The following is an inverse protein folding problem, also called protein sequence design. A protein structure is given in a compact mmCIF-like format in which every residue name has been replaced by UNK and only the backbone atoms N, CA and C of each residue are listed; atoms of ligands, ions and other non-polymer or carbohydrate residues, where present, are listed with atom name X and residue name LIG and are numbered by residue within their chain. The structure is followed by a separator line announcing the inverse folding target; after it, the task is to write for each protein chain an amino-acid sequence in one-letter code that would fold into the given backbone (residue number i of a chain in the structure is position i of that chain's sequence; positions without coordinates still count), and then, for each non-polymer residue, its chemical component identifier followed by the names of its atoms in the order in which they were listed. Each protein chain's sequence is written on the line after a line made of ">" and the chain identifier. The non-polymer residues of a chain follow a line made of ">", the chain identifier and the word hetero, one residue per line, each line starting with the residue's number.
data_IF_511648571360
#
_entry.id   IF_511648571360
#
_cell.length_a   1.000
_cell.length_b   1.000
_cell.length_c   1.000
_cell.angle_alpha   90.00
_cell.angle_beta   90.00
_cell.angle_gamma   90.00
#
_symmetry.space_group_name_H-M   'P 1'
#
loop_
_entity.id
_entity.type
_entity.pdbx_description
1 polymer ?
#
# COMPACT_ATOMS: atom_id res chain seq x y z
N UNK A 1 41.13 -10.78 12.57
CA UNK A 1 40.18 -11.75 13.95
C UNK A 1 38.98 -11.51 13.54
N UNK A 2 37.60 -11.98 13.35
CA UNK A 2 36.42 -11.62 12.75
C UNK A 2 35.72 -12.28 14.30
N UNK A 3 35.26 -11.61 14.84
CA UNK A 3 34.22 -12.07 15.76
C UNK A 3 33.54 -12.86 15.58
N UNK A 4 33.18 -13.96 15.58
CA UNK A 4 32.24 -15.04 15.13
C UNK A 4 31.05 -14.59 16.35
N UNK A 5 30.25 -13.61 15.46
CA UNK A 5 28.82 -13.65 15.79
C UNK A 5 27.74 -14.53 16.71
N UNK A 6 27.99 -14.98 17.66
CA UNK A 6 27.02 -15.94 18.36
C UNK A 6 25.57 -15.87 17.82
N UNK A 7 25.25 -17.41 16.95
CA UNK A 7 23.72 -17.85 16.66
C UNK A 7 23.20 -17.05 17.91
N UNK A 8 22.08 -16.11 17.09
CA UNK A 8 20.70 -15.51 17.90
C UNK A 8 20.12 -16.41 18.45
N UNK A 9 19.61 -16.63 19.48
CA UNK A 9 18.33 -17.34 20.31
C UNK A 9 17.04 -17.53 19.46
N UNK A 10 16.69 -18.76 19.12
CA UNK A 10 15.20 -18.57 18.59
C UNK A 10 14.09 -17.44 19.04
N UNK A 11 14.09 -17.50 20.24
CA UNK A 11 13.23 -16.24 20.57
C UNK A 11 13.40 -15.03 20.23
N UNK A 12 14.51 -14.19 20.11
CA UNK A 12 15.00 -13.43 19.43
C UNK A 12 15.16 -13.18 18.34
N UNK A 13 15.35 -14.01 17.13
CA UNK A 13 15.23 -14.05 15.94
C UNK A 13 13.32 -14.49 15.96
N UNK A 14 12.20 -14.25 16.57
CA UNK A 14 10.64 -14.23 16.65
C UNK A 14 10.40 -13.09 16.57
N UNK A 15 11.56 -11.96 17.81
CA UNK A 15 11.04 -11.05 18.20
C UNK A 15 11.36 -10.09 16.80
N UNK A 16 12.78 -10.46 16.58
CA UNK A 16 12.94 -9.34 15.03
C UNK A 16 11.79 -9.81 14.07
N UNK A 17 11.05 -11.00 13.94
CA UNK A 17 10.29 -11.07 13.00
C UNK A 17 8.61 -10.13 13.25
N UNK A 18 8.59 -10.72 14.45
CA UNK A 18 7.48 -9.90 14.96
C UNK A 18 7.31 -8.16 15.36
N UNK A 19 8.50 -7.62 15.74
CA UNK A 19 9.07 -6.10 15.35
C UNK A 19 8.48 -5.16 13.78
N UNK A 20 9.14 -6.41 13.33
CA UNK A 20 9.44 -6.16 11.28
C UNK A 20 7.91 -6.36 11.00
N UNK A 21 6.84 -6.86 11.30
CA UNK A 21 5.73 -7.11 11.12
C UNK A 21 5.25 -6.01 11.35
N UNK A 22 5.18 -5.67 12.78
CA UNK A 22 4.43 -4.15 13.69
C UNK A 22 5.29 -3.60 12.63
N UNK A 23 6.55 -3.10 12.36
CA UNK A 23 7.11 -2.25 11.22
C UNK A 23 6.28 -2.04 9.95
N UNK A 24 5.33 -3.16 9.53
CA UNK A 24 4.81 -3.52 8.27
C UNK A 24 3.34 -2.81 8.42
N UNK A 25 3.19 -3.42 9.76
CA UNK A 25 1.59 -2.57 10.06
C UNK A 25 1.69 -0.66 10.18
N UNK A 26 2.55 -0.39 10.93
CA UNK A 26 2.25 1.37 10.98
C UNK A 26 2.92 2.11 9.42
N UNK A 27 3.86 1.51 9.28
CA UNK A 27 4.36 1.58 7.45
C UNK A 27 2.92 1.19 6.63
N UNK A 28 2.05 0.85 6.45
CA UNK A 28 0.77 0.51 5.46
C UNK A 28 -0.43 1.81 6.10
N UNK A 29 -0.46 1.48 7.56
CA UNK A 29 -0.98 2.60 8.77
C UNK A 29 -0.90 3.85 7.87
N UNK A 30 -0.05 4.42 7.68
CA UNK A 30 0.52 5.48 7.77
C UNK A 30 0.32 6.14 6.67
N UNK A 31 0.44 5.37 5.67
CA UNK A 31 0.23 5.29 4.08
C UNK A 31 -1.27 5.71 3.29
N UNK A 32 -2.65 5.30 4.08
CA UNK A 32 -3.56 5.13 3.90
C UNK A 32 -4.48 5.68 4.86
N UNK A 33 -3.91 6.27 6.32
CA UNK A 33 -5.01 7.04 7.64
C UNK A 33 -5.24 8.75 7.12
N UNK A 34 -4.34 8.97 5.86
CA UNK A 34 -5.03 10.31 5.04
C UNK A 34 -6.05 10.43 5.11
N UNK A 35 -6.51 9.17 3.96
CA UNK A 35 -7.40 9.13 3.19
C UNK A 35 -8.93 8.77 4.09
N UNK A 36 -9.04 8.34 5.25
CA UNK A 36 -9.61 8.19 6.71
C UNK A 36 -10.11 9.56 7.35
N UNK A 37 -9.42 10.38 7.19
CA UNK A 37 -9.05 11.57 7.77
C UNK A 37 -9.49 13.16 6.69
N UNK A 38 -9.32 12.84 5.76
CA UNK A 38 -9.44 13.88 4.55
C UNK A 38 -9.94 14.95 4.76
N UNK A 39 -11.56 14.68 5.32
CA UNK A 39 -12.23 15.84 5.53
C UNK A 39 -11.71 16.72 6.71
N UNK A 40 -11.33 16.27 7.76
CA UNK A 40 -10.90 16.51 9.11
C UNK A 40 -9.58 17.41 8.94
N UNK A 41 -8.68 17.04 8.21
CA UNK A 41 -7.11 17.71 7.70
C UNK A 41 -7.95 18.87 6.77
N UNK A 42 -8.86 18.76 5.73
CA UNK A 42 -9.27 19.60 5.27
C UNK A 42 -9.80 21.07 5.81
N UNK A 43 -10.61 20.38 6.84
CA UNK A 43 -11.66 21.78 8.56
C UNK A 43 -10.61 22.27 8.76
N UNK A 44 -9.13 22.05 9.55
CA UNK A 44 -7.97 22.25 9.79
C UNK A 44 -7.21 23.72 9.54
N UNK A 45 -7.25 23.35 8.21
CA UNK A 45 -6.56 24.12 6.89
C UNK A 45 -7.36 24.95 6.19
N UNK A 46 -8.62 25.08 5.97
CA UNK A 46 -9.60 25.78 5.27
C UNK A 46 -9.57 25.56 4.12
N UNK A 47 -9.35 23.93 3.60
CA UNK A 47 -8.86 23.23 2.29
C UNK A 47 -10.50 22.65 2.17
N UNK A 48 -10.34 22.49 0.89
CA UNK A 48 -11.29 21.52 -0.03
C UNK A 48 -10.83 20.30 0.00
N UNK A 49 -11.37 19.12 0.11
CA UNK A 49 -11.02 17.69 -0.23
C UNK A 49 -9.65 17.79 -1.08
N UNK A 50 -9.64 18.28 -2.51
CA UNK A 50 -9.21 18.25 -3.79
C UNK A 50 -7.97 18.78 -3.24
N UNK A 51 -7.61 20.02 -3.00
CA UNK A 51 -6.07 20.60 -2.37
C UNK A 51 -5.55 19.93 -0.99
N UNK A 52 -6.86 18.93 -0.35
CA UNK A 52 -6.04 18.39 0.33
C UNK A 52 -5.21 16.90 -0.05
N UNK A 53 -6.21 16.49 -0.80
CA UNK A 53 -5.92 15.12 -1.12
C UNK A 53 -4.48 15.04 -2.45
N UNK A 54 -4.06 15.92 -3.11
CA UNK A 54 -2.66 16.69 -2.92
C UNK A 54 -1.65 16.00 -2.16
N UNK A 55 -1.47 16.09 -1.08
CA UNK A 55 -0.97 14.92 -0.29
C UNK A 55 -0.71 13.51 -0.60
N UNK A 56 -2.08 12.76 -0.68
CA UNK A 56 -2.07 11.67 -1.36
C UNK A 56 -1.04 11.71 -2.73
N UNK A 57 -0.89 12.40 -3.42
CA UNK A 57 -0.22 12.24 -4.71
C UNK A 57 0.68 12.40 -4.87
N UNK A 58 1.08 13.50 -3.82
CA UNK A 58 2.99 14.37 -3.43
C UNK A 58 3.34 12.66 -3.13
N UNK A 59 3.27 12.03 -1.92
CA UNK A 59 3.34 11.04 -0.87
C UNK A 59 3.26 9.89 -2.19
N UNK A 60 2.92 9.56 -2.87
CA UNK A 60 2.60 7.99 -3.62
C UNK A 60 3.78 8.56 -4.86
N UNK A 61 3.98 9.47 -5.45
CA UNK A 61 4.95 10.12 -6.46
C UNK A 61 6.30 10.27 -5.85
N UNK A 62 6.46 10.69 -4.72
CA UNK A 62 7.51 10.23 -4.00
C UNK A 62 8.36 9.14 -3.49
N UNK A 63 7.88 7.93 -3.25
CA UNK A 63 7.86 6.51 -2.97
C UNK A 63 7.66 6.23 -4.34
N UNK A 64 6.92 6.06 -5.32
CA UNK A 64 7.64 5.88 -7.04
C UNK A 64 8.49 5.91 -7.48
N UNK A 65 9.14 7.29 -7.08
CA UNK A 65 10.46 7.86 -8.12
C UNK A 65 11.64 7.60 -7.03
N UNK A 66 11.47 7.46 -5.37
CA UNK A 66 12.46 7.04 -4.82
C UNK A 66 12.96 5.61 -4.83
N UNK A 67 11.78 4.73 -4.93
CA UNK A 67 11.86 3.09 -4.89
C UNK A 67 12.97 2.54 -5.30
N UNK A 68 13.05 2.96 -6.11
CA UNK A 68 14.51 1.99 -7.28
C UNK A 68 15.83 3.21 -6.78
N UNK A 69 16.04 4.25 -7.28
CA UNK A 69 16.79 4.92 -6.47
C UNK A 69 17.70 4.95 -5.29
N UNK A 70 16.49 5.20 -4.38
CA UNK A 70 17.39 4.70 -3.18
C UNK A 70 17.47 3.28 -2.49
N UNK A 71 17.05 2.18 -2.98
CA UNK A 71 17.25 0.78 -2.68
C UNK A 71 18.95 0.89 -3.77
N UNK A 72 19.13 1.36 -4.63
CA UNK A 72 20.56 1.32 -5.32
C UNK A 72 21.46 2.17 -4.54
N UNK A 73 21.05 2.88 -4.19
CA UNK A 73 22.54 4.11 -3.51
C UNK A 73 22.57 3.33 -2.14
N UNK A 74 21.68 2.79 -1.53
CA UNK A 74 21.84 2.18 -0.09
C UNK A 74 22.38 0.50 -0.31
N UNK A 75 22.38 0.37 -1.34
CA UNK A 75 22.63 -1.30 -1.40
C UNK A 75 23.77 -2.07 -0.94
N UNK A 76 24.96 -1.14 -0.36
CA UNK A 76 26.64 -1.25 0.24
C UNK A 76 26.12 -0.91 1.57
N UNK A 77 25.07 -0.50 2.13
CA UNK A 77 25.23 0.19 3.72
C UNK A 77 24.27 -1.46 4.49
N UNK A 78 24.90 -1.30 5.78
CA UNK A 78 24.76 -2.65 6.89
C UNK A 78 23.25 -2.24 6.50
N UNK A 79 22.43 -3.11 7.18
CA UNK A 79 20.81 -3.41 7.14
C UNK A 79 19.97 -2.84 8.21
N UNK A 80 20.53 -2.91 9.52
CA UNK A 80 20.38 -3.01 10.27
C UNK A 80 20.74 -0.92 10.95
N UNK A 81 21.91 -0.66 10.10
CA UNK A 81 22.25 0.95 10.46
C UNK A 81 21.21 1.30 9.57
N UNK A 82 20.74 1.06 8.06
CA UNK A 82 19.68 1.76 7.27
C UNK A 82 18.39 1.54 7.48
N UNK A 83 17.83 0.32 8.49
CA UNK A 83 16.56 0.68 9.29
C UNK A 83 16.27 1.49 10.13
N UNK A 84 17.82 1.64 11.01
CA UNK A 84 17.87 2.71 12.00
C UNK A 84 17.29 4.05 11.52
N UNK A 85 18.44 4.63 10.59
CA UNK A 85 17.91 5.64 9.79
C UNK A 85 16.82 6.24 9.06
N UNK A 86 16.09 5.21 8.26
CA UNK A 86 14.84 5.10 8.13
C UNK A 86 13.60 5.47 8.88
N UNK A 87 14.17 4.18 9.95
CA UNK A 87 13.28 4.81 11.33
C UNK A 87 13.23 6.46 12.06
N UNK A 88 14.22 7.09 11.86
CA UNK A 88 14.66 8.14 12.69
C UNK A 88 14.09 9.00 11.79
N UNK A 89 13.99 9.22 10.42
CA UNK A 89 13.12 10.16 9.47
C UNK A 89 12.14 9.79 9.86
N UNK A 90 11.18 8.38 9.27
CA UNK A 90 9.94 8.36 9.72
C UNK A 90 9.30 8.73 10.77
N UNK A 91 9.60 8.36 11.97
CA UNK A 91 9.56 8.84 13.28
C UNK A 91 9.88 10.75 13.39
N UNK A 92 10.63 11.42 13.04
CA UNK A 92 10.91 12.50 13.07
C UNK A 92 9.73 13.60 12.07
N UNK A 93 9.92 12.73 11.06
CA UNK A 93 8.75 12.71 9.83
C UNK A 93 6.64 13.01 10.66
N UNK A 94 6.57 11.92 11.30
CA UNK A 94 5.85 11.87 12.19
C UNK A 94 5.39 13.29 13.60
N UNK A 95 6.30 13.25 14.12
CA UNK A 95 6.51 14.45 14.98
C UNK A 95 6.44 15.59 14.31
N UNK A 96 6.52 15.75 13.35
CA UNK A 96 6.46 16.96 12.30
C UNK A 96 4.85 17.06 11.97
N UNK A 97 4.34 16.21 11.47
CA UNK A 97 3.31 16.01 11.41
C UNK A 97 1.97 16.36 12.64
N UNK A 98 2.70 15.85 13.77
CA UNK A 98 2.07 16.14 14.64
C UNK A 98 1.67 17.28 15.24
N UNK A 99 2.94 18.56 14.72
CA UNK A 99 3.11 19.70 15.32
C UNK A 99 2.45 20.54 13.85
N UNK A 100 1.98 20.10 13.01
CA UNK A 100 1.63 20.91 12.06
C UNK A 100 1.26 21.66 11.76
N UNK A 101 1.47 23.35 12.00
CA UNK A 101 1.00 24.25 11.52
C UNK A 101 0.01 24.82 10.46
N UNK A 102 0.69 24.31 9.46
CA UNK A 102 0.43 24.39 8.13
C UNK A 102 0.16 23.20 7.17
N UNK A 103 -0.79 23.37 6.33
CA UNK A 103 -0.54 22.04 5.00
C UNK A 103 0.58 21.84 4.28
N UNK A 104 1.58 22.93 4.47
CA UNK A 104 2.91 22.62 3.77
C UNK A 104 3.92 22.00 4.33
N UNK A 105 3.66 22.02 5.59
CA UNK A 105 4.55 21.49 6.75
C UNK A 105 4.19 20.24 6.69
N UNK A 106 3.11 19.68 6.82
CA UNK A 106 2.36 18.91 6.76
C UNK A 106 2.76 17.89 5.37
N UNK A 107 2.62 18.37 4.34
CA UNK A 107 3.23 18.22 3.20
C UNK A 107 4.74 17.25 3.13
N UNK A 108 5.34 18.62 4.03
CA UNK A 108 6.89 18.22 4.07
C UNK A 108 6.99 17.13 4.70
N UNK A 109 6.14 17.22 5.85
CA UNK A 109 6.23 15.72 6.43
C UNK A 109 6.02 14.60 6.06
N UNK A 110 4.96 14.13 5.08
CA UNK A 110 4.97 13.19 4.25
C UNK A 110 5.61 12.57 3.43
N UNK A 111 6.58 14.00 2.58
CA UNK A 111 7.47 13.45 1.94
C UNK A 111 8.76 13.02 2.22
N UNK A 112 8.92 13.10 3.78
CA UNK A 112 9.71 12.59 4.90
C UNK A 112 9.00 11.08 5.28
N UNK A 113 8.33 11.17 5.16
CA UNK A 113 7.69 9.10 5.38
C UNK A 113 7.62 8.65 4.01
N UNK A 114 7.68 9.45 3.19
CA UNK A 114 7.77 8.71 2.06
C UNK A 114 8.69 7.88 1.57
N UNK A 115 9.76 8.54 1.99
CA UNK A 115 11.15 8.57 1.66
C UNK A 115 11.69 7.27 2.52
N UNK A 116 11.12 7.45 3.98
CA UNK A 116 11.39 6.15 4.73
C UNK A 116 10.32 5.18 4.00
N UNK A 117 9.11 5.19 3.85
CA UNK A 117 8.42 3.90 3.02
C UNK A 117 8.91 3.19 1.82
N UNK A 118 9.54 4.27 1.06
CA UNK A 118 10.15 3.82 -0.06
C UNK A 118 11.53 2.60 0.01
N UNK A 119 12.39 3.26 1.12
CA UNK A 119 13.80 2.13 1.88
C UNK A 119 13.30 1.12 2.33
N UNK A 120 12.25 1.43 3.22
CA UNK A 120 11.65 0.12 4.10
C UNK A 120 11.20 -1.34 3.02
N UNK A 121 10.28 -0.79 2.45
CA UNK A 121 9.78 -2.16 1.06
C UNK A 121 10.76 -2.92 0.87
N UNK A 122 11.94 -1.92 0.30
CA UNK A 122 12.79 -2.59 -0.40
C UNK A 122 14.03 -3.38 0.10
N UNK A 123 13.83 -2.97 1.38
CA UNK A 123 15.07 -4.31 2.59
C UNK A 123 14.43 -5.07 3.24
N UNK A 124 12.98 -5.01 3.72
CA UNK A 124 12.39 -5.65 5.01
C UNK A 124 11.88 -7.03 4.79
N UNK A 125 11.46 -7.32 3.50
CA UNK A 125 10.88 -8.99 3.18
C UNK A 125 12.43 -9.65 3.17
N UNK A 126 13.72 -9.05 2.75
CA UNK A 126 14.77 -10.24 2.79
C UNK A 126 15.39 -9.89 4.38
N UNK A 127 15.18 -8.86 4.95
CA UNK A 127 15.77 -8.74 6.67
C UNK A 127 14.75 -9.84 7.27
N UNK A 128 13.27 -10.01 7.33
CA UNK A 128 12.44 -10.63 7.90
C UNK A 128 13.12 -12.42 7.68
N UNK A 129 13.55 -12.51 6.24
CA UNK A 129 13.89 -13.74 5.77
C UNK A 129 15.44 -14.48 6.58
N UNK A 130 15.86 -13.40 6.47
CA UNK A 130 17.67 -13.50 7.27
C UNK A 130 17.63 -13.56 8.74
N UNK A 131 16.47 -13.16 9.44
CA UNK A 131 16.68 -13.45 10.89
C UNK A 131 15.61 -14.55 11.41
N UNK A 132 14.89 -15.18 10.56
CA UNK A 132 13.92 -16.00 10.59
C UNK A 132 14.65 -17.30 11.42
N UNK A 133 14.11 -18.23 12.38
CA UNK A 133 14.82 -19.35 12.74
C UNK A 133 15.15 -20.13 11.30
N UNK A 134 15.96 -20.58 11.56
CA UNK A 134 16.38 -21.85 10.12
C UNK A 134 14.82 -22.74 9.97
N UNK A 135 14.82 -22.38 8.71
CA UNK A 135 13.49 -23.62 8.11
C UNK A 135 11.98 -22.36 8.55
N UNK A 136 12.10 -21.30 8.69
CA UNK A 136 10.74 -20.65 9.03
C UNK A 136 10.91 -19.48 8.06
N UNK A 137 10.87 -19.31 7.75
CA UNK A 137 11.16 -17.88 6.65
C UNK A 137 10.22 -18.38 5.75
N UNK A 138 9.31 -18.90 5.24
CA UNK A 138 7.97 -18.35 4.85
C UNK A 138 7.01 -18.18 6.04
N UNK A 139 7.30 -18.80 7.14
CA UNK A 139 6.51 -17.79 8.43
C UNK A 139 6.88 -16.55 8.81
N UNK A 140 7.80 -16.01 8.82
CA UNK A 140 8.66 -14.76 8.78
C UNK A 140 7.50 -14.18 7.70
N UNK A 141 7.74 -14.58 6.79
CA UNK A 141 7.17 -13.63 5.12
C UNK A 141 5.78 -13.67 5.82
N UNK A 142 5.03 -14.43 5.39
CA UNK A 142 3.74 -14.58 6.26
C UNK A 142 3.30 -13.68 7.67
N UNK A 143 4.29 -13.70 8.80
CA UNK A 143 3.88 -12.71 9.37
C UNK A 143 4.29 -10.92 9.18
N UNK A 144 5.03 -10.80 8.23
CA UNK A 144 4.67 -9.58 7.56
C UNK A 144 3.49 -9.22 6.91
N UNK A 145 3.05 -9.94 6.01
CA UNK A 145 2.17 -9.78 5.29
C UNK A 145 1.23 -9.71 5.87
N UNK A 146 0.88 -10.40 7.42
CA UNK A 146 -0.22 -10.29 8.12
C UNK A 146 -0.10 -8.78 8.69
N UNK A 147 1.01 -8.53 9.34
CA UNK A 147 1.27 -6.98 9.99
C UNK A 147 0.34 -5.77 8.80
N UNK A 148 1.15 -6.26 7.01
CA UNK A 148 0.36 -5.18 6.29
C UNK A 148 -1.02 -5.61 6.35
N UNK A 149 -1.82 -6.65 6.27
CA UNK A 149 -3.35 -7.01 6.06
C UNK A 149 -4.24 -6.13 7.31
N UNK A 150 -3.48 -5.85 8.87
CA UNK A 150 -4.57 -5.92 9.70
C UNK A 150 -3.73 -3.76 9.64
N UNK A 151 -3.09 -3.76 8.88
CA UNK A 151 -3.13 -2.20 9.18
C UNK A 151 -4.17 -1.69 7.88
N UNK A 152 -5.11 -2.51 6.84
CA UNK A 152 -5.98 -2.36 6.38
C UNK A 152 -7.30 -2.15 7.26
N UNK A 153 -7.54 -3.78 7.85
CA UNK A 153 -8.56 -3.55 8.97
C UNK A 153 -8.43 -3.41 9.82
N UNK A 154 -7.32 -2.54 10.78
CA UNK A 154 -7.52 -2.50 12.21
C UNK A 154 -6.75 -0.98 11.96
N UNK A 155 -5.96 -0.62 11.33
CA UNK A 155 -4.72 0.57 11.60
C UNK A 155 -5.77 1.86 10.85
N UNK A 156 -6.19 1.83 9.67
CA UNK A 156 -7.06 2.91 9.02
C UNK A 156 -8.45 3.08 9.85
N UNK A 157 -9.40 2.08 10.56
CA UNK A 157 -10.50 2.62 11.44
C UNK A 157 -9.99 3.26 12.64
N UNK A 158 -8.91 2.33 13.12
CA UNK A 158 -8.51 2.76 14.85
C UNK A 158 -7.67 4.28 14.80
N UNK A 159 -6.92 4.02 13.50
CA UNK A 159 -6.18 6.32 13.12
C UNK A 159 -7.47 7.04 12.94
N UNK A 160 -8.44 6.90 12.30
CA UNK A 160 -9.49 7.36 12.06
C UNK A 160 -10.62 7.62 13.17
N UNK A 161 -10.94 6.52 14.28
CA UNK A 161 -11.54 6.46 15.71
C UNK A 161 -10.68 7.40 16.55
N UNK A 162 -9.67 7.73 16.43
CA UNK A 162 -8.80 8.70 17.70
C UNK A 162 -8.51 9.92 16.70
N UNK A 163 -8.59 9.95 15.63
CA UNK A 163 -8.19 10.96 14.49
C UNK A 163 -9.58 12.12 15.01
N UNK A 164 -11.01 11.73 15.36
CA UNK A 164 -12.30 11.79 15.30
C UNK A 164 -12.21 11.98 16.81
N UNK A 165 -11.96 11.88 17.56
CA UNK A 165 -12.08 11.55 18.96
C UNK A 165 -11.20 13.23 20.05
N UNK A 166 -9.91 12.49 18.96
CA UNK A 166 -8.47 13.60 19.84
C UNK A 166 -8.00 14.80 18.46
N UNK A 167 -8.62 14.44 17.58
CA UNK A 167 -8.23 15.43 16.58
C UNK A 167 -6.63 14.53 15.73
N UNK A 168 -7.09 15.15 14.41
CA UNK A 168 -6.32 14.03 13.24
C UNK A 168 -4.57 14.03 13.99
N UNK A 169 -4.06 15.24 14.22
CA UNK A 169 -2.83 15.01 14.57
C UNK A 169 -2.37 13.88 15.84
N UNK A 170 -3.30 13.62 16.57
CA UNK A 170 -3.01 12.70 17.50
C UNK A 170 -2.32 11.03 17.54
N UNK A 171 -3.45 11.00 15.76
CA UNK A 171 -3.21 9.69 15.52
C UNK A 171 -1.56 9.55 14.73
N UNK A 172 -1.66 10.59 13.92
CA UNK A 172 0.09 10.81 13.40
C UNK A 172 1.09 10.81 15.06
N UNK A 173 0.52 11.78 15.80
CA UNK A 173 1.74 11.79 16.95
C UNK A 173 1.73 10.13 17.76
N UNK A 174 0.42 9.35 17.91
CA UNK A 174 0.05 7.93 18.08
C UNK A 174 1.41 7.07 17.44
N UNK A 175 1.48 6.87 15.67
CA UNK A 175 2.13 6.48 14.59
C UNK A 175 3.50 7.01 15.35
N UNK A 176 4.04 7.47 15.73
CA UNK A 176 5.23 8.44 15.75
C UNK A 176 5.49 7.41 17.48
N UNK A 177 5.06 7.60 18.06
CA UNK A 177 5.43 6.78 19.62
C UNK A 177 5.37 5.45 19.26
N UNK A 178 4.38 4.22 18.69
CA UNK A 178 4.44 3.24 18.10
C UNK A 178 5.58 3.08 17.62
N UNK A 179 6.55 3.69 16.44
CA UNK A 179 7.20 3.60 15.91
C UNK A 179 8.49 3.54 16.49
N UNK A 180 8.52 4.53 17.40
CA UNK A 180 9.93 4.62 18.31
C UNK A 180 9.51 2.95 19.08
N UNK A 181 8.82 2.99 19.90
CA UNK A 181 9.15 1.49 20.51
C UNK A 181 9.24 0.17 19.76
N UNK A 182 8.51 0.23 18.26
CA UNK A 182 9.34 -0.60 17.98
C UNK A 182 10.42 -0.13 17.09
N UNK A 183 11.14 0.84 16.74
CA UNK A 183 12.74 1.02 16.32
C UNK A 183 13.18 0.73 17.38
N UNK A 184 13.37 0.70 18.69
CA UNK A 184 13.71 0.44 19.99
C UNK A 184 13.95 -0.97 20.22
N UNK A 185 12.76 -1.57 20.00
CA UNK A 185 13.08 -2.94 19.77
C UNK A 185 14.00 -3.59 18.45
N UNK A 186 13.98 -3.37 17.59
CA UNK A 186 14.71 -3.41 16.48
C UNK A 186 15.93 -3.03 16.48
N UNK A 187 16.45 -1.92 17.14
CA UNK A 187 17.95 -1.44 17.27
C UNK A 187 18.32 -2.16 18.29
N UNK A 188 17.73 -3.14 19.49
CA UNK A 188 18.23 -3.85 20.31
C UNK A 188 17.74 -5.20 20.44
N UNK A 189 17.61 -6.26 19.33
CA UNK A 189 17.24 -7.57 18.76
C UNK A 189 18.27 -7.69 17.39
N UNK A 190 17.87 -6.57 16.38
CA UNK A 190 18.48 -7.12 15.46
C UNK A 190 20.44 -6.99 15.57
N UNK A 191 20.38 -8.43 14.81
CA UNK A 191 22.21 -8.38 14.49
C UNK A 191 22.85 -7.83 13.45
N UNK A 192 24.13 -7.68 13.60
CA UNK A 192 24.62 -6.78 12.26
C UNK A 192 24.69 -7.34 11.31
N UNK A 193 23.84 -7.19 9.98
CA UNK A 193 23.66 -7.72 9.09
C UNK A 193 24.16 -7.19 7.87
N UNK A 194 25.52 -7.01 7.16
CA UNK A 194 25.87 -6.88 6.03
C UNK A 194 25.02 -6.97 4.66
N UNK A 195 24.72 -5.87 3.91
CA UNK A 195 24.39 -5.81 2.73
C UNK A 195 24.93 -7.02 1.67
N UNK A 196 23.79 -8.14 1.54
CA UNK A 196 23.48 -9.09 0.36
C UNK A 196 22.94 -9.14 -0.56
N UNK A 197 23.37 -9.31 -1.90
CA UNK A 197 22.39 -9.72 -3.01
C UNK A 197 21.70 -8.58 -3.81
N UNK A 198 22.21 -7.32 -3.28
CA UNK A 198 21.72 -6.02 -3.48
C UNK A 198 21.41 -5.95 -5.60
N UNK A 199 20.42 -6.01 -5.90
CA UNK A 199 20.11 -6.24 -7.63
C UNK A 199 20.79 -5.29 -8.57
N UNK A 200 20.84 -5.41 -9.76
CA UNK A 200 21.62 -4.61 -10.26
C UNK A 200 20.98 -3.70 -11.53
N UNK A 201 21.51 -2.83 -12.29
CA UNK A 201 20.91 -2.03 -13.48
C UNK A 201 20.92 -3.23 -14.50
N UNK A 202 22.01 -3.72 -14.98
CA UNK A 202 22.07 -4.67 -16.21
C UNK A 202 20.39 -5.91 -16.51
N UNK A 203 20.01 -5.97 -15.30
CA UNK A 203 18.94 -6.53 -15.06
C UNK A 203 17.18 -6.00 -16.04
N UNK A 204 17.54 -4.45 -15.56
CA UNK A 204 16.57 -3.80 -15.84
C UNK A 204 16.19 -3.78 -17.32
N UNK A 205 17.34 -3.75 -18.30
CA UNK A 205 17.27 -3.90 -19.83
C UNK A 205 17.02 -5.17 -20.07
N UNK A 206 16.46 -6.13 -19.32
CA UNK A 206 16.25 -7.73 -19.79
C UNK A 206 14.68 -7.45 -19.81
N UNK A 207 13.82 -7.34 -18.39
CA UNK A 207 13.04 -6.79 -18.17
C UNK A 207 12.12 -5.97 -19.07
N UNK A 208 12.53 -4.87 -19.40
CA UNK A 208 11.86 -3.85 -20.33
C UNK A 208 11.55 -4.74 -22.14
N UNK A 209 12.37 -5.67 -22.03
CA UNK A 209 12.31 -5.92 -23.65
C UNK A 209 11.12 -7.41 -23.25
N UNK A 210 10.53 -7.99 -21.96
CA UNK A 210 9.36 -8.69 -22.08
C UNK A 210 7.71 -8.22 -21.98
N UNK A 211 7.22 -8.25 -23.91
CA UNK A 211 6.28 -7.68 -23.73
C UNK A 211 4.98 -8.20 -22.64
N UNK A 212 5.00 -8.67 -21.87
CA UNK A 212 4.21 -9.15 -21.29
C UNK A 212 4.11 -8.78 -19.78
N UNK A 213 5.22 -8.41 -19.21
CA UNK A 213 5.39 -8.17 -18.15
C UNK A 213 5.21 -6.19 -18.64
N UNK A 214 5.94 -5.85 -19.82
CA UNK A 214 5.22 -4.77 -19.98
C UNK A 214 4.07 -4.41 -19.97
N UNK A 215 3.08 -4.72 -20.38
CA UNK A 215 1.41 -4.71 -20.04
C UNK A 215 1.04 -5.25 -18.53
N UNK A 216 1.34 -5.88 -18.30
CA UNK A 216 1.16 -6.09 -16.86
C UNK A 216 1.40 -4.99 -15.74
N UNK A 217 2.43 -4.73 -16.22
CA UNK A 217 2.91 -2.98 -15.68
C UNK A 217 1.76 -2.24 -16.17
N UNK A 218 1.91 -1.76 -17.56
CA UNK A 218 0.54 -1.00 -17.64
C UNK A 218 -0.79 -1.24 -16.78
N UNK A 219 -1.06 -2.05 -17.22
CA UNK A 219 -2.22 -2.88 -16.53
C UNK A 219 -2.31 -2.93 -14.99
N UNK A 220 -1.30 -2.45 -14.10
CA UNK A 220 -0.97 -2.21 -12.77
C UNK A 220 -1.40 -0.91 -12.99
N UNK A 221 -0.98 -0.19 -13.13
CA UNK A 221 -1.26 1.67 -13.37
C UNK A 221 -2.27 2.00 -13.32
N UNK A 222 -3.12 1.13 -14.79
CA UNK A 222 -4.44 2.04 -15.17
C UNK A 222 -5.34 1.51 -14.00
N UNK A 223 -5.15 0.25 -13.72
CA UNK A 223 -6.57 -0.34 -12.78
C UNK A 223 -6.25 0.28 -11.25
N UNK A 224 -4.86 0.44 -10.64
CA UNK A 224 -4.59 1.12 -9.68
C UNK A 224 -4.76 2.43 -9.76
N UNK A 225 -4.55 3.40 -10.45
CA UNK A 225 -5.53 4.56 -10.44
C UNK A 225 -6.93 4.69 -10.67
N UNK A 226 -7.47 3.83 -11.83
CA UNK A 226 -9.01 3.46 -11.30
C UNK A 226 -9.55 3.39 -9.91
N UNK A 227 -8.66 2.68 -9.21
CA UNK A 227 -8.98 2.61 -7.62
C UNK A 227 -8.95 3.61 -7.18
N UNK A 228 -7.71 4.42 -6.51
CA UNK A 228 -7.62 5.66 -6.34
C UNK A 228 -8.43 6.77 -6.68
N UNK A 229 -8.99 6.76 -8.05
CA UNK A 229 -9.57 7.87 -8.53
C UNK A 229 -11.09 7.44 -7.18
N UNK A 230 -11.26 6.68 -7.04
CA UNK A 230 -12.64 6.82 -6.04
C UNK A 230 -12.24 6.51 -4.61
N UNK A 231 -11.11 5.71 -4.48
CA UNK A 231 -10.85 5.88 -3.01
C UNK A 231 -10.37 6.62 -2.27
N UNK A 232 -9.14 7.14 -2.48
CA UNK A 232 -8.67 8.52 -1.80
C UNK A 232 -9.79 9.80 -1.43
N UNK A 233 -11.29 9.64 -1.79
CA UNK A 233 -12.63 10.29 -1.74
C UNK A 233 -13.60 9.50 -1.36
N UNK A 234 -13.01 8.26 -0.79
CA UNK A 234 -14.26 7.63 -0.11
C UNK A 234 -14.30 7.92 1.27
N UNK A 235 -13.95 8.73 1.91
CA UNK A 235 -14.55 9.02 3.34
C UNK A 235 -15.69 10.74 3.24
N UNK A 236 -15.13 11.58 2.41
CA UNK A 236 -16.05 12.55 2.42
C UNK A 236 -17.07 12.02 1.46
N UNK A 237 -16.71 10.79 0.38
CA UNK A 237 -18.09 10.80 -0.12
C UNK A 237 -18.89 9.75 0.12
N UNK A 238 -18.94 9.20 1.41
CA UNK A 238 -19.27 8.23 2.70
C UNK A 238 -20.65 9.40 3.40
N UNK A 239 -19.04 10.56 3.85
CA UNK A 239 -19.90 11.42 4.70
C UNK A 239 -21.20 12.87 3.94
N UNK A 240 -20.66 13.06 2.94
CA UNK A 240 -21.09 14.36 2.03
C UNK A 240 -21.94 13.94 0.55
N UNK A 241 -21.76 12.51 0.18
CA UNK A 241 -22.61 11.97 -0.85
C UNK A 241 -23.36 10.57 -0.34
N UNK A 242 -23.77 9.91 -0.03
CA UNK A 242 -24.04 8.96 1.26
C UNK A 242 -24.72 9.18 2.40
N UNK A 243 -24.42 10.66 2.87
CA UNK A 243 -25.33 11.05 4.07
C UNK A 243 -24.62 10.34 5.50
N UNK A 244 -23.58 9.20 5.45
CA UNK A 244 -23.04 8.57 6.69
C UNK A 244 -22.91 9.30 7.68
N UNK A 245 -23.25 8.25 8.78
CA UNK A 245 -22.82 9.22 10.09
C UNK A 245 -21.14 8.59 10.32
N UNK A 246 -20.21 9.51 11.23
CA UNK A 246 -18.67 9.17 11.49
C UNK A 246 -18.60 7.69 11.44
N UNK A 247 -19.49 7.66 12.28
CA UNK A 247 -19.28 5.67 13.15
C UNK A 247 -19.55 4.83 11.56
N UNK A 248 -20.92 5.19 10.75
CA UNK A 248 -21.35 4.37 9.61
C UNK A 248 -20.05 4.50 8.79
N UNK A 249 -19.14 5.52 8.49
CA UNK A 249 -17.63 5.70 7.73
C UNK A 249 -16.62 5.23 8.18
N UNK A 250 -16.76 4.75 9.08
CA UNK A 250 -15.80 4.00 9.65
C UNK A 250 -15.84 2.07 9.52
N UNK A 251 -17.39 2.08 10.21
CA UNK A 251 -17.63 0.92 9.36
C UNK A 251 -17.50 0.35 8.10
N UNK A 252 -17.80 1.42 6.92
CA UNK A 252 -17.41 1.68 5.40
C UNK A 252 -15.91 0.66 5.48
N UNK A 253 -15.37 1.41 5.72
CA UNK A 253 -13.99 1.36 5.79
C UNK A 253 -13.39 0.23 6.25
N UNK A 254 -13.60 -0.45 7.33
CA UNK A 254 -13.54 -2.05 8.30
C UNK A 254 -13.91 -3.17 7.46
N UNK A 255 -15.25 -2.70 6.93
CA UNK A 255 -15.80 -4.02 5.97
C UNK A 255 -14.50 -3.74 4.51
N UNK A 256 -14.38 -2.64 4.00
CA UNK A 256 -13.61 -2.87 2.97
C UNK A 256 -12.03 -3.72 3.27
N UNK A 257 -11.74 -2.74 4.38
CA UNK A 257 -10.36 -3.76 4.61
C UNK A 257 -10.33 -4.89 5.22
N UNK A 258 -11.60 -5.68 6.01
CA UNK A 258 -11.97 -6.27 5.97
C UNK A 258 -11.92 -7.62 5.38
N UNK A 259 -12.21 -7.43 4.47
CA UNK A 259 -12.67 -7.65 2.84
C UNK A 259 -11.55 -8.49 2.07
N UNK A 260 -9.87 -8.27 2.69
CA UNK A 260 -9.10 -7.83 2.07
C UNK A 260 -8.59 -9.84 2.54
N UNK A 261 -9.11 -10.24 3.47
CA UNK A 261 -8.81 -11.45 4.35
C UNK A 261 -10.22 -12.66 3.65
N UNK A 262 -10.97 -12.36 3.22
CA UNK A 262 -11.65 -12.94 1.95
C UNK A 262 -11.36 -12.71 0.55
N UNK A 263 -11.31 -11.69 0.45
CA UNK A 263 -10.33 -11.47 -1.11
C UNK A 263 -8.47 -12.79 -1.18
N UNK A 264 -8.05 -12.63 -0.27
CA UNK A 264 -6.56 -13.63 -0.33
C UNK A 264 -7.05 -14.69 -0.38
N UNK A 265 -8.24 -15.06 0.58
CA UNK A 265 -8.70 -16.96 0.21
C UNK A 265 -8.86 -17.19 -0.67
N UNK A 266 -10.42 -16.31 -1.33
CA UNK A 266 -10.73 -16.45 -2.72
C UNK A 266 -9.66 -16.65 -4.16
N UNK A 267 -8.72 -15.59 -3.70
CA UNK A 267 -7.25 -15.71 -4.91
C UNK A 267 -6.47 -17.50 -4.66
N UNK A 268 -6.06 -17.53 -3.16
CA UNK A 268 -5.88 -19.06 -3.30
C UNK A 268 -6.34 -20.08 -3.44
N UNK A 269 -7.97 -19.91 -3.60
CA UNK A 269 -8.71 -21.33 -4.61
C UNK A 269 -8.96 -20.85 -6.20
N UNK A 270 -9.31 -19.78 -6.49
CA UNK A 270 -9.56 -19.65 -7.89
C UNK A 270 -8.43 -19.74 -8.92
N UNK A 271 -7.21 -19.07 -8.36
CA UNK A 271 -6.09 -18.85 -9.21
C UNK A 271 -5.34 -19.76 -9.67
N UNK A 272 -5.11 -21.16 -8.68
CA UNK A 272 -4.67 -22.60 -9.15
C UNK A 272 -5.71 -22.98 -10.11
N UNK A 273 -7.14 -22.69 -9.96
CA UNK A 273 -8.04 -23.86 -10.68
C UNK A 273 -8.27 -22.42 -11.76
N UNK A 274 -8.39 -21.48 -11.74
CA UNK A 274 -8.49 -20.68 -12.95
C UNK A 274 -7.47 -19.60 -13.49
N UNK A 275 -6.74 -20.03 -13.70
CA UNK A 275 -5.31 -18.72 -13.89
C UNK A 275 -5.49 -17.83 -15.01
N UNK A 276 -6.53 -18.35 -15.91
CA UNK A 276 -6.92 -17.54 -17.03
C UNK A 276 -7.59 -15.92 -16.40
N UNK A 277 -8.63 -16.68 -15.55
CA UNK A 277 -10.11 -15.75 -15.10
C UNK A 277 -9.50 -15.26 -14.27
N UNK A 278 -8.70 -15.29 -13.49
CA UNK A 278 -7.83 -14.64 -12.20
C UNK A 278 -8.13 -13.00 -12.26
N UNK A 279 -6.89 -12.66 -12.87
CA UNK A 279 -6.79 -10.94 -12.95
C UNK A 279 -8.47 -10.37 -13.60
N UNK A 280 -8.98 -10.76 -15.02
CA UNK A 280 -10.10 -10.40 -15.53
C UNK A 280 -11.52 -10.11 -14.46
N UNK A 281 -11.84 -11.44 -13.48
CA UNK A 281 -12.62 -11.35 -12.79
C UNK A 281 -12.51 -10.50 -11.53
N UNK A 282 -11.19 -10.22 -11.25
CA UNK A 282 -11.13 -9.45 -10.18
C UNK A 282 -10.82 -7.58 -10.48
N UNK A 283 -10.61 -7.40 -11.96
CA UNK A 283 -10.66 -5.83 -12.34
C UNK A 283 -12.19 -6.22 -12.97
N UNK A 284 -12.78 -7.16 -13.20
CA UNK A 284 -14.35 -6.64 -13.45
C UNK A 284 -15.41 -5.89 -11.80
N UNK A 285 -14.90 -6.82 -11.07
CA UNK A 285 -15.27 -6.89 -9.73
C UNK A 285 -15.06 -5.39 -9.08
N UNK A 286 -13.77 -5.19 -9.33
CA UNK A 286 -13.19 -3.41 -9.61
C UNK A 286 -14.59 -2.39 -10.07
N UNK A 287 -14.10 -2.63 -11.51
CA UNK A 287 -15.06 -2.31 -12.17
C UNK A 287 -16.68 -1.67 -11.78
N UNK A 288 -17.31 -2.87 -11.57
CA UNK A 288 -18.80 -2.86 -10.98
C UNK A 288 -18.96 -2.07 -9.74
N UNK A 289 -18.00 -2.19 -8.87
CA UNK A 289 -17.88 -1.71 -7.18
C UNK A 289 -18.17 -0.37 -7.78
N UNK A 290 -17.44 0.20 -8.77
CA UNK A 290 -16.90 1.62 -8.86
C UNK A 290 -18.14 2.28 -9.59
N UNK A 291 -18.49 2.01 -10.37
CA UNK A 291 -19.73 2.22 -11.09
C UNK A 291 -21.21 2.08 -10.25
N UNK A 292 -21.50 1.52 -9.78
CA UNK A 292 -22.31 1.14 -8.29
C UNK A 292 -21.91 1.90 -7.69
N UNK A 293 -21.25 2.84 -7.21
CA UNK A 293 -20.63 3.31 -6.08
C UNK A 293 -21.93 4.51 -5.57
N UNK A 294 -22.29 5.58 -6.32
CA UNK A 294 -23.46 6.38 -6.18
C UNK A 294 -24.28 5.98 -6.10
N UNK A 295 -25.37 4.60 -7.18
CA UNK A 295 -26.29 3.94 -6.94
C UNK A 295 -26.66 3.43 -5.37
N UNK A 296 -25.76 2.97 -5.03
CA UNK A 296 -25.62 2.27 -4.09
C UNK A 296 -25.59 2.94 -2.84
N UNK A 297 -25.32 4.50 -2.83
CA UNK A 297 -24.83 5.03 -1.36
C UNK A 297 -26.59 5.56 -1.23
N UNK A 298 -27.30 5.34 -1.54
CA UNK A 298 -29.25 5.76 -1.15
C UNK A 298 -29.23 4.77 0.08
N UNK A 299 -28.14 3.70 0.44
CA UNK A 299 -28.54 2.56 1.17
C UNK A 299 -27.64 2.21 1.86
N UNK A 300 -27.27 2.11 3.64
CA UNK A 300 -26.31 1.55 4.46
C UNK A 300 -26.10 0.20 3.97
N UNK A 301 -26.62 -0.73 3.63
CA UNK A 301 -26.74 -1.97 3.70
C UNK A 301 -26.11 -2.13 1.92
N UNK A 302 -26.61 -1.36 1.07
CA UNK A 302 -26.24 -1.41 -0.48
C UNK A 302 -24.68 -0.93 -0.40
N UNK A 303 -23.88 -0.12 0.64
CA UNK A 303 -22.90 0.47 0.35
C UNK A 303 -22.21 -0.39 0.85
N UNK A 304 -22.03 -0.72 2.03
CA UNK A 304 -21.48 -1.98 3.05
C UNK A 304 -21.30 -2.94 2.20
N UNK A 305 -22.26 -3.68 1.63
CA UNK A 305 -22.13 -4.76 0.46
C UNK A 305 -21.02 -4.84 -0.66
N UNK A 306 -21.19 -3.61 -0.95
CA UNK A 306 -20.54 -2.56 -2.38
C UNK A 306 -18.84 -2.75 -1.72
N UNK A 307 -18.73 -1.82 -0.69
CA UNK A 307 -17.62 -1.77 0.08
C UNK A 307 -17.06 -3.22 0.54
N UNK A 308 -17.37 -4.26 0.54
CA UNK A 308 -16.88 -5.79 0.89
C UNK A 308 -16.51 -6.33 -0.63
N UNK A 309 -17.67 -6.42 -1.50
CA UNK A 309 -17.21 -6.55 -3.13
C UNK A 309 -15.41 -6.12 -3.97
N UNK A 310 -16.07 -4.95 -3.37
CA UNK A 310 -14.62 -3.48 -3.80
C UNK A 310 -13.15 -4.28 -2.73
N UNK A 311 -12.99 -4.47 -1.47
CA UNK A 311 -12.22 -4.56 -1.11
C UNK A 311 -11.70 -6.45 -1.28
N UNK A 312 -12.67 -6.96 -1.58
CA UNK A 312 -12.22 -9.21 -2.10
C UNK A 312 -11.83 -8.06 -3.65
N UNK A 313 -11.97 -7.42 -4.21
CA UNK A 313 -11.40 -7.06 -5.60
C UNK A 313 -10.41 -6.85 -5.46
N UNK A 314 -9.65 -5.81 -4.76
CA UNK A 314 -8.78 -5.03 -4.82
C UNK A 314 -7.46 -5.88 -4.60
N UNK A 315 -7.63 -6.33 -3.33
CA UNK A 315 -7.03 -7.71 -2.81
C UNK A 315 -6.61 -8.92 -3.58
N UNK A 316 -7.82 -9.85 -4.25
CA UNK A 316 -7.30 -10.62 -5.00
C UNK A 316 -6.70 -10.01 -6.63
N UNK A 317 -6.75 -9.01 -6.98
CA UNK A 317 -6.10 -8.16 -7.97
C UNK A 317 -4.74 -8.12 -7.90
N UNK A 318 -4.24 -7.38 -6.48
CA UNK A 318 -3.02 -7.02 -6.52
C UNK A 318 -2.25 -7.94 -5.84
N UNK A 319 -2.93 -9.18 -5.36
CA UNK A 319 -2.14 -10.44 -4.81
C UNK A 319 -1.70 -11.58 -6.61
N UNK A 320 -3.40 -10.84 -7.31
CA UNK A 320 -2.65 -12.07 -8.74
C UNK A 320 -1.49 -11.00 -9.79
N UNK A 321 -1.64 -9.59 -9.76
CA UNK A 321 -0.54 -8.90 -10.41
C UNK A 321 1.22 -9.14 -10.24
N UNK A 322 0.66 -9.22 -8.12
CA UNK A 322 2.20 -9.24 -7.56
C UNK A 322 3.00 -11.29 -7.81
N UNK A 323 2.01 -12.06 -7.30
CA UNK A 323 2.55 -13.33 -8.34
C UNK A 323 2.49 -13.67 -9.80
N UNK A 324 2.34 -13.04 -10.86
CA UNK A 324 2.81 -12.86 -12.19
C UNK A 324 3.50 -12.30 -12.51
N UNK A 325 3.68 -10.90 -11.66
CA UNK A 325 5.44 -10.15 -11.85
C UNK A 325 6.28 -11.26 -11.35
N UNK A 326 6.11 -12.16 -10.62
CA UNK A 326 7.41 -12.66 -9.94
C UNK A 326 7.86 -14.22 -11.24
N UNK A 327 6.32 -14.19 -11.16
CA UNK A 327 6.58 -15.40 -12.53
C UNK A 327 7.78 -14.90 -13.43
N UNK A 328 6.85 -13.98 -14.05
CA UNK A 328 6.83 -13.32 -15.46
C UNK A 328 8.77 -13.04 -15.60
N UNK A 329 8.97 -12.93 -14.52
CA UNK A 329 10.47 -12.30 -14.16
C UNK A 329 11.44 -12.74 -12.68
N UNK A 330 11.22 -14.03 -12.91
CA UNK A 330 12.23 -15.24 -11.96
C UNK A 330 13.43 -15.37 -11.75
N UNK A 331 14.23 -14.15 -13.19
CA UNK A 331 15.57 -14.57 -12.72
C UNK A 331 15.82 -13.35 -12.18
N UNK A 332 14.80 -11.89 -12.22
CA UNK A 332 15.35 -11.30 -11.87
C UNK A 332 13.83 -10.47 -10.95
N UNK A 333 13.83 -11.41 -9.90
CA UNK A 333 12.43 -10.79 -8.70
C UNK A 333 12.41 -9.31 -8.25
N UNK A 334 13.54 -9.58 -7.47
CA UNK A 334 13.77 -8.03 -6.84
C UNK A 334 13.82 -6.87 -7.63
N UNK A 335 14.00 -6.84 -8.91
CA UNK A 335 13.87 -5.82 -10.06
C UNK A 335 12.98 -5.55 -10.73
N UNK A 336 12.18 -6.43 -10.45
CA UNK A 336 10.73 -6.30 -11.07
C UNK A 336 10.26 -6.22 -10.07
N UNK A 337 9.96 -6.72 -8.15
CA UNK A 337 9.25 -6.15 -8.02
C UNK A 337 9.45 -4.20 -7.01
N UNK A 338 10.42 -4.09 -7.79
CA UNK A 338 10.81 -2.68 -7.28
C UNK A 338 10.04 -1.82 -8.28
N UNK A 339 10.23 -2.56 -9.43
CA UNK A 339 9.42 -1.59 -10.46
C UNK A 339 8.03 -1.66 -10.30
N UNK A 340 7.37 -2.86 -10.28
CA UNK A 340 6.14 -3.04 -9.84
C UNK A 340 5.60 -2.40 -9.15
N UNK A 341 6.54 -2.15 -7.85
CA UNK A 341 5.83 -1.37 -6.34
C UNK A 341 5.84 0.40 -6.74
N UNK A 342 7.00 0.82 -7.52
CA UNK A 342 6.86 2.24 -7.98
C UNK A 342 5.70 2.38 -8.79
N UNK A 343 5.36 1.34 -9.69
CA UNK A 343 4.46 1.18 -10.86
C UNK A 343 3.16 1.82 -10.09
N UNK A 344 2.54 1.35 -9.34
CA UNK A 344 1.69 0.48 -8.02
C UNK A 344 1.15 2.26 -7.63
N UNK A 345 2.47 2.48 -6.89
CA UNK A 345 2.32 4.01 -6.68
C UNK A 345 2.26 5.17 -7.56
N UNK A 346 2.79 5.00 -8.65
CA UNK A 346 2.42 5.67 -9.50
C UNK A 346 0.86 5.72 -10.06
N UNK A 347 0.19 4.74 -10.10
CA UNK A 347 -1.10 4.63 -10.38
C UNK A 347 -1.69 4.87 -9.10
N UNK A 348 -1.43 4.97 -7.75
CA UNK A 348 -2.35 5.77 -6.51
C UNK A 348 -2.14 7.12 -6.55
N UNK A 349 -0.77 7.94 -6.94
CA UNK A 349 -0.55 9.00 -7.15
C UNK A 349 -1.70 9.32 -8.49
N UNK A 350 -1.48 8.81 -9.32
CA UNK A 350 -2.18 9.04 -10.88
C UNK A 350 -3.88 9.15 -10.67
N UNK A 351 -4.28 7.98 -9.75
CA UNK A 351 -5.34 7.68 -9.31
C UNK A 351 -6.14 9.43 -8.32
N UNK A 352 -5.40 9.49 -6.87
CA UNK A 352 -5.27 10.80 -6.22
C UNK A 352 -5.79 11.89 -7.20
N UNK A 353 -5.00 12.00 -7.84
CA UNK A 353 -4.88 13.35 -8.74
C UNK A 353 -6.12 13.60 -9.01
N UNK A 354 -6.08 12.64 -9.89
CA UNK A 354 -7.38 12.01 -11.18
C UNK A 354 -9.15 12.46 -10.46
N UNK A 355 -8.91 11.72 -9.23
CA UNK A 355 -10.19 11.94 -8.29
C UNK A 355 -10.47 13.24 -8.10
N UNK A 356 -9.48 14.10 -7.47
CA UNK A 356 -9.38 15.45 -7.09
C UNK A 356 -9.79 16.17 -8.00
N UNK A 357 -9.54 15.96 -9.37
CA UNK A 357 -9.95 16.96 -10.64
C UNK A 357 -11.54 16.79 -10.96
N UNK A 358 -11.72 15.04 -10.77
CA UNK A 358 -13.25 14.88 -10.57
C UNK A 358 -14.02 15.41 -9.90
N UNK A 359 -13.40 15.43 -8.59
CA UNK A 359 -14.15 16.54 -7.46
C UNK A 359 -14.67 17.82 -7.71
N UNK A 360 -13.68 18.02 -8.23
CA UNK A 360 -13.41 19.56 -8.66
C UNK A 360 -14.34 20.17 -9.78
N UNK A 361 -13.99 19.55 -10.76
CA UNK A 361 -15.00 19.98 -11.85
C UNK A 361 -16.38 19.33 -12.22
N UNK A 362 -16.59 18.12 -11.58
CA UNK A 362 -18.31 17.05 -12.04
C UNK A 362 -18.57 16.97 -10.83
N UNK A 363 -18.13 16.81 -9.54
CA UNK A 363 -18.26 16.45 -8.60
C UNK A 363 -18.17 15.01 -7.51
N UNK A 364 -18.01 15.13 -6.42
CA UNK A 364 -17.87 14.17 -5.51
C UNK A 364 -18.43 12.65 -6.12
N UNK A 365 -19.30 12.70 -6.53
CA UNK A 365 -20.43 11.62 -6.49
C UNK A 365 -20.12 11.07 -7.99
N UNK A 366 -19.04 11.85 -8.81
CA UNK A 366 -18.92 11.27 -9.81
C UNK A 366 -17.51 10.47 -9.92
N UNK A 367 -16.72 10.35 -8.85
CA UNK A 367 -15.65 9.56 -8.43
C UNK A 367 -15.46 7.97 -9.04
N UNK A 368 -16.96 7.25 -8.30
CA UNK A 368 -17.11 6.00 -9.09
C UNK A 368 -17.14 5.57 -10.12
N UNK A 369 -17.69 7.10 -11.47
CA UNK A 369 -17.95 6.71 -12.53
C UNK A 369 -17.18 6.75 -13.15
N UNK A 370 -15.83 7.97 -12.94
CA UNK A 370 -14.77 7.69 -14.07
C UNK A 370 -13.60 6.83 -13.03
N UNK A 371 -13.49 6.47 -11.81
CA UNK A 371 -12.79 5.06 -11.86
C UNK A 371 -12.90 3.59 -12.15
N UNK A 372 -14.94 3.47 -12.33
CA UNK A 372 -15.49 2.05 -13.03
C UNK A 372 -14.49 2.45 -14.61
N UNK A 373 -15.02 3.57 -15.37
CA UNK A 373 -14.41 3.54 -16.46
C UNK A 373 -13.06 2.93 -16.97
N UNK A 374 -12.17 3.37 -15.97
CA UNK A 374 -10.96 3.15 -16.28
C UNK A 374 -10.72 2.11 -15.46
N UNK A 375 -11.45 1.16 -14.91
CA UNK A 375 -11.77 0.02 -14.17
C UNK A 375 -11.95 -1.09 -16.02
N UNK A 376 -13.09 -0.56 -16.47
CA UNK A 376 -13.37 -1.12 -17.67
C UNK A 376 -12.13 -1.28 -18.69
N UNK A 377 -11.90 -0.09 -18.90
CA UNK A 377 -10.05 -0.52 -19.51
C UNK A 377 -9.25 -0.94 -19.54
N UNK A 378 -8.72 -1.47 -17.97
CA UNK A 378 -7.97 -2.40 -17.02
C UNK A 378 -8.27 -3.56 -17.52
N UNK A 379 -9.69 -3.82 -17.38
CA UNK A 379 -10.33 -5.03 -17.57
C UNK A 379 -10.63 -5.42 -19.14
N UNK A 380 -10.36 -4.94 -20.17
CA UNK A 380 -10.34 -5.18 -21.90
C UNK A 380 -8.72 -5.45 -21.64
N UNK A 381 -7.95 -4.84 -21.04
CA UNK A 381 -6.32 -4.96 -21.66
C UNK A 381 -5.97 -6.50 -20.59
N UNK A 382 -6.57 -7.00 -19.20
CA UNK A 382 -6.62 -8.27 -18.51
C UNK A 382 -6.89 -9.04 -19.55
N UNK A 383 -8.19 -9.23 -20.19
CA UNK A 383 -9.02 -10.20 -21.34
C UNK A 383 -7.55 -10.74 -22.23
N UNK A 384 -6.76 -9.20 -22.98
CA UNK A 384 -6.23 -9.06 -23.52
C UNK A 384 -4.56 -10.07 -23.21
N UNK A 385 -4.60 -9.69 -22.05
CA UNK A 385 -3.36 -9.91 -21.45
C UNK A 385 -3.24 -11.02 -21.24
N UNK A 386 -4.32 -12.20 -20.63
CA UNK A 386 -4.17 -13.34 -20.63
C UNK A 386 -4.45 -14.76 -21.81
N UNK A 387 -4.60 -13.72 -23.00
CA UNK A 387 -4.60 -14.94 -24.51
C UNK A 387 -3.58 -14.90 -24.89
N UNK A 388 -2.21 -14.08 -23.90
CA UNK A 388 -0.63 -14.09 -24.75
C UNK A 388 -0.38 -15.18 -24.08
N UNK A 389 0.62 -16.14 -25.13
CA UNK A 389 1.18 -17.38 -25.39
C UNK A 389 2.42 -17.33 -23.85
N UNK A 390 3.25 -16.09 -23.80
CA UNK A 390 3.94 -15.62 -23.00
C UNK A 390 3.73 -15.15 -22.09
N UNK A 391 2.31 -15.06 -21.83
CA UNK A 391 1.43 -14.59 -19.76
C UNK A 391 1.50 -16.40 -19.69
N UNK A 392 0.84 -16.95 -20.28
CA UNK A 392 0.46 -18.44 -19.40
C UNK A 392 1.36 -19.39 -19.19
N UNK A 393 2.70 -19.31 -19.82
CA UNK A 393 3.53 -20.27 -19.79
C UNK A 393 4.28 -19.72 -18.67
N UNK A 394 4.66 -18.42 -18.10
CA UNK A 394 5.09 -17.81 -16.82
C UNK A 394 3.73 -18.09 -15.51
#
# INVERSE_FOLDING_TARGET
>A
MSASAQPLSVTRQWICVIALACAAFIFNTTEFIPVALLSDIGKSFAMTPREVGLMLTIYAWVVALLSLPIMLLTRNIERRFLLTLLFMVFITSHVLSYFAWSFIVLVISRIGIAVAHALFWSITASLAVRVAPKGKEFQALGLLSTGTAMAMVLGIPFGRMIGEAYGWRNSFGLIAVIATLVCFILVKTLPHLPSINSGSFSSLKGLIKRPSLMLLFVLTVLVISAQFTAYSYIEPFALNVAHFSSAQTTTLLLIYGGAGFLGSYLFGKFAPQFPRLTIPFFTLGLGISMLLLLPMSVSLFGLNSLSLMWGVSIIGFSLALQAKTLNLASDATDVAMAIFSGLYNVGIGGGALLGGIVTAQIGLGSIGWMGGLLAFFGFALSVFLVRRPDFLKA
#
